data_IF_276932733473
#
_entry.id   IF_276932733473
#
_cell.length_a   1.000
_cell.length_b   1.000
_cell.length_c   1.000
_cell.angle_alpha   90.00
_cell.angle_beta   90.00
_cell.angle_gamma   90.00
#
_symmetry.space_group_name_H-M   'P 1'
#
loop_
_entity.id
_entity.type
_entity.pdbx_description
1 polymer ?
#
# COMPACT_ATOMS: atom_id res chain seq x y z
N UNK A 1 -9.01 12.08 -18.30
CA UNK A 1 -10.47 11.52 -17.23
C UNK A 1 -9.77 12.84 -15.78
N UNK A 2 -11.18 13.89 -15.53
CA UNK A 2 -10.58 14.60 -14.40
C UNK A 2 -11.39 13.95 -13.17
N UNK A 3 -10.54 15.17 -12.55
CA UNK A 3 -11.47 14.31 -10.61
C UNK A 3 -12.89 14.16 -10.31
N UNK A 4 -13.51 15.14 -11.00
CA UNK A 4 -15.31 15.61 -11.15
C UNK A 4 -15.79 14.60 -12.16
N UNK A 5 -15.25 14.04 -13.18
CA UNK A 5 -15.75 12.98 -14.31
C UNK A 5 -15.63 11.06 -13.51
N UNK A 6 -14.15 11.07 -12.67
CA UNK A 6 -13.73 9.94 -11.82
C UNK A 6 -14.82 10.03 -10.66
N UNK A 7 -15.21 10.96 -9.76
CA UNK A 7 -16.19 10.92 -9.21
C UNK A 7 -17.55 10.19 -9.41
N UNK A 8 -17.43 10.91 -10.34
CA UNK A 8 -19.02 9.79 -11.00
C UNK A 8 -19.56 8.54 -11.92
N UNK A 9 -18.16 7.98 -11.51
CA UNK A 9 -17.60 6.49 -12.07
C UNK A 9 -18.16 5.44 -10.94
N UNK A 10 -18.49 4.46 -11.27
CA UNK A 10 -18.69 3.24 -10.63
C UNK A 10 -17.23 2.75 -10.30
N UNK A 11 -16.53 3.20 -8.91
CA UNK A 11 -15.75 2.53 -8.84
C UNK A 11 -15.07 1.18 -8.14
N UNK A 12 -14.37 0.36 -8.42
CA UNK A 12 -13.94 -0.61 -7.95
C UNK A 12 -12.93 -0.51 -6.94
N UNK A 13 -13.22 -0.92 -5.29
CA UNK A 13 -12.30 -0.63 -4.31
C UNK A 13 -11.81 -2.04 -4.11
N UNK A 14 -10.11 -2.12 -3.49
CA UNK A 14 -9.94 -3.49 -3.05
C UNK A 14 -10.47 -4.20 -1.24
N UNK A 15 -10.62 -2.69 -1.09
CA UNK A 15 -11.29 -3.20 0.36
C UNK A 15 -11.22 -1.91 1.41
N UNK A 16 -11.94 -1.63 2.14
CA UNK A 16 -12.45 -0.03 2.93
C UNK A 16 -11.33 0.12 4.04
N UNK A 17 -10.56 -1.48 4.05
CA UNK A 17 -9.44 -1.10 5.08
C UNK A 17 -7.94 -1.15 4.42
N UNK A 18 -7.97 -0.40 3.68
CA UNK A 18 -6.60 -0.59 2.91
C UNK A 18 -6.24 0.67 2.43
N UNK A 19 -4.42 0.81 2.69
CA UNK A 19 -4.09 2.27 2.58
C UNK A 19 -4.20 2.55 1.30
N UNK A 20 -4.12 2.19 0.19
CA UNK A 20 -5.09 2.44 -1.54
C UNK A 20 -6.39 3.07 -1.12
N UNK A 21 -7.26 2.79 -0.71
CA UNK A 21 -8.44 3.18 -0.38
C UNK A 21 -8.69 4.90 0.42
N UNK A 22 -7.70 4.71 1.60
CA UNK A 22 -7.63 5.87 2.35
C UNK A 22 -7.22 6.78 1.69
N UNK A 23 -6.30 6.70 0.43
CA UNK A 23 -5.30 7.57 -0.07
C UNK A 23 -6.31 7.96 -1.41
N UNK A 24 -6.94 7.28 -2.24
CA UNK A 24 -7.43 7.40 -2.86
C UNK A 24 -8.58 8.79 -2.58
N UNK A 25 -9.30 8.47 -1.14
CA UNK A 25 -10.59 9.67 0.01
C UNK A 25 -9.83 10.33 -0.62
N UNK A 26 -8.47 10.71 0.07
CA UNK A 26 -7.60 11.62 0.07
C UNK A 26 -7.62 12.53 -0.69
N UNK A 27 -6.62 11.70 -2.12
CA UNK A 27 -7.12 12.57 -3.33
C UNK A 27 -8.34 12.96 -3.43
N UNK A 28 -9.32 12.19 -3.92
CA UNK A 28 -10.95 12.82 -4.63
C UNK A 28 -11.86 12.61 -4.16
N UNK A 29 -11.88 12.73 -2.41
CA UNK A 29 -13.03 13.48 -1.80
C UNK A 29 -13.92 12.02 -1.54
N UNK A 30 -14.94 12.05 -1.22
CA UNK A 30 -16.50 11.07 -1.49
C UNK A 30 -16.45 10.82 -2.82
N UNK A 31 -16.61 9.78 -2.96
CA UNK A 31 -17.05 8.90 -4.07
C UNK A 31 -17.98 7.63 -4.07
N UNK A 32 -18.95 7.19 -5.10
CA UNK A 32 -19.30 5.83 -5.01
C UNK A 32 -18.44 4.78 -5.28
N UNK A 33 -18.40 3.44 -4.13
CA UNK A 33 -17.58 2.34 -4.73
C UNK A 33 -18.45 1.12 -4.39
N UNK A 34 -17.54 0.18 -5.13
CA UNK A 34 -18.30 -1.10 -5.08
C UNK A 34 -16.91 -1.98 -4.39
N UNK A 35 -17.11 -2.79 -3.35
CA UNK A 35 -15.87 -3.98 -2.75
C UNK A 35 -15.53 -4.66 -3.29
N UNK A 36 -14.49 -5.76 -3.75
CA UNK A 36 -14.46 -7.13 -4.66
C UNK A 36 -13.28 -7.27 -4.06
N UNK A 37 -12.80 -8.33 -4.42
CA UNK A 37 -11.15 -9.18 -4.62
C UNK A 37 -10.70 -8.13 -5.30
N UNK A 38 -9.13 -7.99 -4.84
CA UNK A 38 -8.47 -7.05 -5.89
C UNK A 38 -7.83 -7.75 -7.11
N UNK A 39 -7.82 -9.15 -7.31
CA UNK A 39 -7.73 -10.14 -8.27
C UNK A 39 -8.94 -9.93 -9.23
N UNK A 40 -9.86 -9.07 -8.97
CA UNK A 40 -11.16 -9.63 -9.84
C UNK A 40 -11.51 -8.28 -10.52
N UNK A 41 -11.06 -7.29 -9.67
CA UNK A 41 -10.79 -5.82 -10.20
C UNK A 41 -11.37 -5.11 -12.02
N UNK A 42 -9.86 -6.04 -12.33
CA UNK A 42 -9.03 -5.64 -13.65
C UNK A 42 -10.62 -6.44 -14.56
N UNK A 43 -10.74 -7.22 -14.51
CA UNK A 43 -12.24 -8.28 -14.76
C UNK A 43 -13.20 -7.38 -15.04
N UNK A 44 -13.29 -6.97 -14.06
CA UNK A 44 -14.62 -6.11 -13.50
C UNK A 44 -14.51 -4.51 -14.69
N UNK A 45 -13.54 -3.89 -14.57
CA UNK A 45 -13.20 -2.97 -15.35
C UNK A 45 -13.40 -3.52 -17.07
N UNK A 46 -12.59 -4.56 -17.29
CA UNK A 46 -12.82 -5.10 -18.97
C UNK A 46 -14.35 -5.65 -19.16
N UNK A 47 -14.92 -5.90 -18.45
CA UNK A 47 -16.49 -6.13 -18.72
C UNK A 47 -17.37 -5.19 -18.75
N UNK A 48 -16.85 -3.91 -18.28
CA UNK A 48 -17.89 -3.39 -17.97
C UNK A 48 -18.65 -2.83 -16.46
N UNK A 49 -18.50 -3.99 -15.69
CA UNK A 49 -18.89 -4.31 -14.71
C UNK A 49 -18.93 -3.00 -14.14
N UNK A 50 -17.68 -2.40 -13.43
CA UNK A 50 -17.31 -1.28 -13.10
C UNK A 50 -16.96 -0.05 -13.93
N UNK A 51 -16.65 0.96 -13.57
CA UNK A 51 -16.03 1.90 -14.78
C UNK A 51 -14.53 2.26 -14.86
N UNK A 52 -14.25 1.88 -13.06
CA UNK A 52 -12.65 2.01 -12.44
C UNK A 52 -12.58 1.10 -11.65
N UNK A 53 -10.92 0.87 -11.56
CA UNK A 53 -10.53 -0.63 -10.59
C UNK A 53 -9.62 0.77 -9.39
N UNK A 54 -9.37 0.19 -8.43
CA UNK A 54 -8.63 0.95 -7.87
C UNK A 54 -7.93 -0.27 -7.17
N UNK A 55 -6.41 -0.45 -8.41
CA UNK A 55 -5.58 -2.08 -8.21
C UNK A 55 -4.40 -1.65 -6.76
N UNK A 56 -3.86 -3.00 -6.72
CA UNK A 56 -3.04 -2.87 -5.53
C UNK A 56 -2.41 -4.32 -5.46
N UNK A 57 -1.57 -4.86 -5.20
CA UNK A 57 -0.30 -5.83 -5.35
C UNK A 57 -0.01 -5.57 -6.65
N UNK A 58 0.51 -7.04 -7.13
CA UNK A 58 1.10 -7.32 -8.46
C UNK A 58 0.22 -6.91 -9.52
N UNK A 59 -0.64 -6.88 -9.10
CA UNK A 59 -2.10 -6.53 -10.46
C UNK A 59 -1.31 -4.98 -10.81
N UNK A 60 -0.74 -3.89 -10.36
CA UNK A 60 -0.32 -2.86 -9.91
C UNK A 60 0.55 -2.77 -11.53
N UNK A 61 1.67 -3.90 -11.49
CA UNK A 61 2.13 -4.17 -12.31
C UNK A 61 2.03 -4.92 -13.82
N UNK A 62 0.45 -5.37 -13.65
CA UNK A 62 0.30 -6.82 -15.26
C UNK A 62 -1.54 -5.39 -15.82
N UNK A 63 -1.78 -4.81 -15.16
CA UNK A 63 -2.80 -4.12 -15.41
C UNK A 63 -3.21 -4.11 -17.03
N UNK A 64 -2.24 -3.38 -18.11
CA UNK A 64 -1.74 -3.08 -18.89
C UNK A 64 -2.05 -4.07 -19.78
N UNK A 65 -1.53 -5.65 -19.63
CA UNK A 65 -1.53 -6.74 -20.44
C UNK A 65 -3.13 -6.94 -19.92
N UNK A 66 -3.72 -6.75 -19.08
CA UNK A 66 -4.95 -6.95 -18.79
C UNK A 66 -6.55 -5.99 -19.85
N UNK A 67 -5.89 -5.12 -20.57
CA UNK A 67 -6.60 -4.36 -21.39
C UNK A 67 -7.18 -3.08 -20.98
N UNK A 68 -6.52 -2.77 -20.24
CA UNK A 68 -7.09 -1.59 -18.92
C UNK A 68 -5.48 -0.20 -19.29
N UNK A 69 -5.94 0.61 -18.42
CA UNK A 69 -5.08 1.40 -18.96
C UNK A 69 -5.30 2.66 -17.34
N UNK A 70 -3.80 3.24 -16.69
CA UNK A 70 -3.76 3.98 -15.82
C UNK A 70 -4.53 5.06 -16.04
N UNK A 71 -5.31 5.80 -14.93
CA UNK A 71 -6.23 7.11 -15.49
C UNK A 71 -4.89 7.57 -14.13
N UNK A 72 -4.82 7.28 -12.76
CA UNK A 72 -4.25 8.07 -11.69
C UNK A 72 -3.37 7.31 -11.22
N UNK A 73 -2.13 7.78 -10.42
CA UNK A 73 -1.51 7.15 -9.74
C UNK A 73 -1.50 7.47 -8.26
N UNK A 74 -2.13 7.40 -7.37
CA UNK A 74 -2.31 7.58 -5.74
C UNK A 74 -0.52 7.71 -5.13
N UNK A 75 0.03 7.25 -5.85
CA UNK A 75 1.48 7.21 -5.36
C UNK A 75 2.10 8.34 -5.92
N UNK A 76 2.43 9.09 -7.19
CA UNK A 76 2.75 10.17 -7.72
C UNK A 76 1.40 11.32 -7.32
N UNK A 77 0.42 11.02 -6.80
CA UNK A 77 -0.16 12.91 -6.38
C UNK A 77 0.45 12.58 -4.96
N UNK A 78 0.70 11.85 -3.84
CA UNK A 78 1.39 11.50 -2.64
C UNK A 78 2.34 12.29 -2.45
N UNK A 79 3.61 11.77 -3.42
CA UNK A 79 4.79 12.34 -3.64
C UNK A 79 4.99 13.94 -3.55
N UNK A 80 3.62 14.22 -4.92
CA UNK A 80 3.50 15.97 -5.10
C UNK A 80 2.86 16.72 -4.46
N UNK A 81 2.34 15.93 -3.39
CA UNK A 81 1.29 16.54 -2.06
C UNK A 81 2.16 16.72 -0.95
N UNK A 82 3.23 16.01 -0.61
CA UNK A 82 4.24 15.45 0.78
C UNK A 82 5.64 16.17 0.13
N UNK A 83 5.30 16.42 -1.01
CA UNK A 83 7.71 17.06 -1.43
C UNK A 83 8.56 15.74 -1.20
N UNK A 84 7.81 14.64 -1.68
CA UNK A 84 9.07 13.52 -1.45
C UNK A 84 8.35 12.07 -0.62
N UNK A 85 7.66 12.58 0.36
CA UNK A 85 7.70 11.18 1.67
C UNK A 85 7.32 9.99 0.76
N UNK A 86 7.91 8.91 1.45
CA UNK A 86 7.66 7.80 1.27
C UNK A 86 6.38 7.36 1.33
N UNK A 87 5.73 6.57 0.39
CA UNK A 87 4.06 6.51 0.69
C UNK A 87 3.60 5.55 1.83
N UNK A 88 3.40 5.27 2.71
CA UNK A 88 2.30 4.48 3.91
C UNK A 88 2.10 3.26 3.60
N UNK A 89 2.21 2.40 3.03
CA UNK A 89 2.07 1.20 2.38
C UNK A 89 0.70 0.14 3.28
N UNK A 90 1.54 -0.08 4.31
CA UNK A 90 1.61 -0.89 5.56
C UNK A 90 2.61 -0.61 6.68
N UNK A 91 2.42 -0.94 7.66
CA UNK A 91 3.26 -0.87 9.20
C UNK A 91 2.84 -2.02 10.10
N UNK A 92 4.27 -2.84 10.64
CA UNK A 92 3.57 -3.38 11.49
C UNK A 92 3.37 -2.76 13.29
N UNK A 93 2.60 -3.43 13.48
CA UNK A 93 2.24 -3.11 15.02
C UNK A 93 2.21 -4.19 16.03
N UNK A 94 2.55 -3.97 17.33
CA UNK A 94 2.29 -4.72 18.58
C UNK A 94 2.07 -4.42 19.65
N UNK A 95 1.39 -4.82 20.18
CA UNK A 95 0.30 -4.29 21.57
C UNK A 95 1.27 -4.03 22.42
N UNK A 96 0.90 -2.69 23.26
CA UNK A 96 1.74 -2.47 24.10
C UNK A 96 1.87 -2.90 25.30
N UNK A 97 1.11 -4.08 25.44
CA UNK A 97 0.78 -4.55 27.05
C UNK A 97 1.86 -5.39 26.98
N UNK A 98 2.46 -6.12 25.45
CA UNK A 98 3.74 -6.77 26.01
C UNK A 98 4.66 -5.95 26.27
N UNK A 99 4.84 -5.02 26.65
CA UNK A 99 5.71 -4.42 27.13
C UNK A 99 7.21 -3.99 26.44
N UNK A 100 7.89 -2.62 26.93
CA UNK A 100 8.55 -2.15 25.71
C UNK A 100 10.24 -2.91 25.50
N UNK A 101 10.57 -4.16 26.63
CA UNK A 101 11.35 -4.92 26.55
C UNK A 101 11.32 -5.99 25.31
N UNK A 102 9.98 -6.30 25.13
CA UNK A 102 9.40 -7.37 24.21
C UNK A 102 9.48 -6.46 22.81
N UNK A 103 8.97 -5.38 22.72
CA UNK A 103 8.91 -4.79 21.24
C UNK A 103 9.80 -4.45 20.85
N UNK A 104 11.15 -3.73 21.91
CA UNK A 104 12.63 -3.36 20.90
C UNK A 104 13.38 -4.59 20.66
N UNK A 105 12.97 -6.03 21.32
CA UNK A 105 13.71 -7.03 21.43
C UNK A 105 13.04 -7.63 20.14
N UNK A 106 11.75 -7.72 19.93
CA UNK A 106 11.26 -8.11 18.23
C UNK A 106 11.51 -6.97 17.34
N UNK A 107 11.74 -6.15 17.43
CA UNK A 107 12.07 -4.88 16.26
C UNK A 107 13.27 -5.47 15.59
N UNK A 108 14.01 -5.57 16.37
CA UNK A 108 15.22 -6.13 16.12
C UNK A 108 15.68 -7.24 15.35
N UNK A 109 14.84 -8.65 15.80
CA UNK A 109 14.80 -9.46 14.97
C UNK A 109 14.04 -9.51 13.73
N UNK A 110 12.56 -8.42 13.98
CA UNK A 110 12.21 -7.98 12.39
C UNK A 110 13.33 -7.27 11.26
N UNK A 111 13.98 -6.59 11.67
CA UNK A 111 14.62 -6.17 11.63
C UNK A 111 15.68 -6.66 10.59
N UNK A 112 16.85 -7.71 11.50
CA UNK A 112 17.52 -8.98 10.98
C UNK A 112 17.18 -10.03 10.17
N UNK A 113 15.90 -10.27 10.58
CA UNK A 113 15.07 -10.96 9.46
C UNK A 113 14.88 -10.28 7.85
N UNK A 114 14.38 -9.22 8.24
CA UNK A 114 14.39 -8.30 6.62
C UNK A 114 15.80 -8.37 5.93
N UNK A 115 16.80 -7.99 6.56
CA UNK A 115 18.14 -7.89 6.49
C UNK A 115 18.77 -8.72 5.43
N UNK A 116 18.71 -10.11 6.17
CA UNK A 116 18.94 -11.48 5.69
C UNK A 116 18.32 -11.66 4.35
N UNK A 117 16.69 -11.45 4.73
CA UNK A 117 16.13 -11.66 2.87
C UNK A 117 16.41 -10.88 1.91
N UNK A 118 17.11 -10.27 2.04
CA UNK A 118 17.55 -8.85 1.24
C UNK A 118 19.02 -9.44 0.91
N UNK A 119 19.92 -9.91 1.86
CA UNK A 119 21.25 -10.58 1.72
C UNK A 119 21.13 -11.60 0.95
N UNK A 120 19.98 -12.59 1.36
CA UNK A 120 19.60 -13.94 0.32
C UNK A 120 18.50 -14.01 -0.22
N UNK A 121 18.19 -12.84 -1.32
CA UNK A 121 17.57 -12.43 -2.12
C UNK A 121 16.98 -13.27 -2.99
N UNK A 122 17.60 -14.49 -3.14
CA UNK A 122 17.40 -15.79 -4.59
C UNK A 122 16.69 -16.58 -3.41
N UNK A 123 17.03 -17.22 -2.34
CA UNK A 123 16.54 -18.12 -1.71
C UNK A 123 15.60 -17.55 -1.06
N UNK A 124 14.98 -16.05 -0.35
CA UNK A 124 13.92 -15.48 -0.43
C UNK A 124 12.30 -15.32 -1.14
N UNK A 125 13.20 -15.15 -2.53
CA UNK A 125 12.21 -15.04 -3.57
C UNK A 125 11.94 -16.32 -3.98
N UNK A 126 12.56 -17.47 -3.77
CA UNK A 126 12.51 -18.87 -4.22
C UNK A 126 11.12 -19.45 -3.01
N UNK A 127 11.64 -19.05 -1.57
CA UNK A 127 9.77 -18.78 -0.64
C UNK A 127 8.99 -18.44 -0.83
N UNK A 128 9.12 -17.10 -1.69
CA UNK A 128 7.82 -16.25 -1.71
C UNK A 128 6.99 -16.91 -3.24
N UNK A 129 7.65 -17.48 -4.13
CA UNK A 129 7.41 -17.99 -5.15
C UNK A 129 6.41 -19.42 -5.04
N UNK A 130 6.04 -19.66 -3.96
CA UNK A 130 5.06 -21.05 -3.22
C UNK A 130 4.00 -19.79 -3.37
N UNK A 131 3.93 -18.95 -2.96
CA UNK A 131 2.52 -17.85 -2.97
C UNK A 131 2.42 -17.56 -4.14
N UNK A 132 2.91 -17.18 -4.67
CA UNK A 132 2.87 -16.04 -6.03
C UNK A 132 1.49 -16.43 -7.05
N UNK A 133 0.93 -17.72 -6.79
CA UNK A 133 -0.46 -17.58 -7.12
C UNK A 133 -0.20 -18.12 -8.74
N UNK A 134 0.79 -18.79 -9.28
CA UNK A 134 1.34 -19.20 -10.39
C UNK A 134 1.30 -17.83 -11.71
N UNK A 135 1.78 -16.59 -10.87
CA UNK A 135 2.83 -15.34 -11.38
C UNK A 135 3.65 -15.89 -12.01
N UNK A 136 4.16 -15.10 -12.64
CA UNK A 136 5.92 -15.27 -13.32
C UNK A 136 6.65 -14.77 -12.14
N UNK A 137 8.12 -15.96 -11.99
CA UNK A 137 9.03 -15.17 -11.22
C UNK A 137 9.66 -13.86 -11.61
N UNK A 138 10.01 -13.37 -12.83
CA UNK A 138 10.04 -11.84 -12.80
C UNK A 138 9.26 -11.04 -12.49
N UNK A 139 7.87 -10.96 -12.22
CA UNK A 139 7.06 -10.21 -12.08
C UNK A 139 6.36 -9.97 -10.04
N UNK A 140 6.88 -10.86 -9.80
CA UNK A 140 7.32 -11.07 -8.44
C UNK A 140 8.22 -10.91 -7.99
N UNK A 141 9.65 -11.05 -8.02
CA UNK A 141 10.81 -10.08 -8.17
C UNK A 141 10.50 -8.71 -8.07
N UNK A 142 10.54 -8.29 -9.20
CA UNK A 142 9.80 -6.72 -9.33
C UNK A 142 8.92 -6.00 -8.35
N UNK A 143 7.74 -7.31 -8.32
CA UNK A 143 7.19 -6.37 -6.72
C UNK A 143 7.32 -6.77 -5.64
N UNK A 144 8.39 -7.72 -5.16
CA UNK A 144 8.95 -7.92 -4.16
C UNK A 144 10.21 -6.84 -3.64
N UNK A 145 10.81 -5.80 -4.53
CA UNK A 145 12.09 -5.05 -4.89
C UNK A 145 11.33 -4.27 -4.68
N UNK A 146 10.02 -3.69 -5.30
CA UNK A 146 8.69 -2.42 -4.56
C UNK A 146 8.80 -2.31 -3.68
N UNK A 147 8.39 -3.37 -2.28
CA UNK A 147 7.84 -3.27 -1.33
C UNK A 147 9.31 -3.76 -0.11
N UNK A 148 10.02 -4.34 -0.53
CA UNK A 148 11.25 -4.47 0.41
C UNK A 148 12.71 -3.73 -0.13
N UNK A 149 12.82 -2.67 0.71
CA UNK A 149 13.94 -1.70 -0.11
C UNK A 149 14.09 -1.07 1.66
N UNK A 150 15.35 0.30 1.58
CA UNK A 150 15.85 0.59 2.93
C UNK A 150 14.49 1.04 3.95
N UNK A 151 13.43 2.00 3.35
CA UNK A 151 12.92 1.93 4.51
C UNK A 151 11.61 1.06 5.36
N UNK A 152 11.70 0.02 4.15
CA UNK A 152 11.66 -1.65 5.26
C UNK A 152 12.25 -2.02 6.45
N UNK A 153 13.33 -1.68 5.60
CA UNK A 153 14.17 -1.96 6.86
C UNK A 153 14.09 -1.10 8.31
N UNK A 154 14.35 -0.12 8.10
CA UNK A 154 14.22 0.97 9.06
C UNK A 154 13.12 2.19 8.44
N UNK A 155 12.03 3.21 8.52
CA UNK A 155 11.53 3.77 8.32
C UNK A 155 12.25 4.89 8.55
N UNK A 156 13.04 5.39 9.06
CA UNK A 156 14.05 6.44 10.00
C UNK A 156 12.38 7.78 10.09
N UNK A 157 12.88 8.92 9.90
CA UNK A 157 12.51 10.43 10.09
C UNK A 157 11.45 10.60 8.97
N UNK A 158 11.98 10.55 7.40
CA UNK A 158 10.93 10.45 6.65
C UNK A 158 9.64 9.59 6.66
N UNK A 159 9.81 8.17 6.90
CA UNK A 159 8.60 7.05 7.00
C UNK A 159 8.14 7.74 8.13
N UNK A 160 8.63 8.22 9.55
CA UNK A 160 6.91 8.55 10.50
C UNK A 160 6.89 9.64 10.51
N UNK A 161 7.26 10.71 9.13
CA UNK A 161 6.50 12.31 9.25
C UNK A 161 6.00 11.35 7.87
N UNK A 162 6.11 10.70 7.30
CA UNK A 162 4.71 10.13 5.92
C UNK A 162 3.58 9.94 6.91
N UNK A 163 3.82 8.74 7.59
CA UNK A 163 2.93 8.49 8.68
C UNK A 163 1.71 9.30 9.07
N UNK A 164 2.94 10.55 10.28
CA UNK A 164 1.95 11.31 10.78
C UNK A 164 0.79 12.31 9.84
N UNK A 165 1.70 12.42 8.29
CA UNK A 165 0.83 13.16 7.64
C UNK A 165 0.02 12.77 7.18
N UNK A 166 -0.16 11.24 6.69
CA UNK A 166 -1.28 10.80 6.18
C UNK A 166 -2.43 10.64 7.25
N UNK A 167 -1.76 10.30 8.54
CA UNK A 167 -3.54 10.19 9.63
C UNK A 167 -3.64 11.80 9.78
N UNK A 168 -2.77 12.69 9.87
CA UNK A 168 -2.89 14.03 9.58
C UNK A 168 -4.62 14.49 8.83
N UNK A 169 -3.73 14.25 7.59
CA UNK A 169 -5.05 14.53 6.51
C UNK A 169 -6.13 13.16 6.76
N UNK A 170 -6.16 12.56 6.80
CA UNK A 170 -7.09 11.41 7.24
C UNK A 170 -8.25 12.50 8.32
N UNK A 171 -7.97 12.53 9.32
CA UNK A 171 -8.55 13.55 10.67
C UNK A 171 -9.03 14.28 10.02
N UNK A 172 -8.42 15.58 9.41
CA UNK A 172 -8.68 16.78 8.81
C UNK A 172 -9.88 16.79 8.06
N UNK A 173 -9.78 15.27 7.05
CA UNK A 173 -11.25 15.04 6.41
C UNK A 173 -12.02 14.09 6.84
N UNK A 174 -12.21 13.77 8.18
CA UNK A 174 -12.98 13.01 8.90
C UNK A 174 -13.03 11.28 9.12
N UNK A 175 -12.13 11.26 8.07
CA UNK A 175 -11.85 9.10 7.48
C UNK A 175 -11.44 8.30 8.59
N UNK A 176 -10.69 9.19 9.58
CA UNK A 176 -10.42 8.31 10.87
C UNK A 176 -10.79 9.10 12.19
N UNK A 177 -10.89 8.46 12.87
CA UNK A 177 -10.81 8.62 14.26
C UNK A 177 -10.12 9.53 15.27
N UNK A 178 -9.78 10.55 16.20
CA UNK A 178 -8.76 10.69 16.62
C UNK A 178 -7.87 9.82 17.67
N UNK A 179 -6.77 9.58 16.96
CA UNK A 179 -6.16 8.64 18.51
C UNK A 179 -4.40 9.50 17.92
N UNK A 180 -3.49 9.46 18.94
CA UNK A 180 -2.46 9.49 18.91
C UNK A 180 -1.47 8.40 18.28
N UNK A 181 -0.41 8.65 17.65
CA UNK A 181 0.76 7.56 16.89
C UNK A 181 1.73 7.54 17.71
N UNK A 182 2.25 6.36 18.63
CA UNK A 182 3.02 6.51 19.57
C UNK A 182 4.11 5.45 17.97
N UNK A 183 5.60 5.54 18.16
CA UNK A 183 6.82 5.00 17.28
C UNK A 183 7.40 3.93 18.58
N UNK A 184 7.48 3.34 18.35
CA UNK A 184 7.82 2.02 19.77
C UNK A 184 9.44 2.11 19.41
N UNK A 185 10.47 2.41 18.12
CA UNK A 185 11.63 2.36 18.43
C UNK A 185 12.02 3.65 17.29
N UNK A 186 13.34 3.96 17.52
CA UNK A 186 14.03 5.37 16.87
C UNK A 186 15.33 4.66 16.93
#
# INVERSE_FOLDING_TARGET
MTIEELKKCKIAIPGKMTSAFLLLQLMIGKFDYVEMNFSDIPKAVESGEVDVGLVIHETQLSYEQEGNVKILDVGEWWDKTTNGLPVPLGINVMKTDLGMDTIVKFDKYLQASIEFGIENFDDALEYAMQYSRGKERGLIEKFVKMYVNPVTVNMGDPGEQAIRKLFEMAKEKGLVPDFEISIATK
#
